data_IF_571503645818
#
_entry.id   IF_571503645818
#
_cell.length_a   1.000
_cell.length_b   1.000
_cell.length_c   1.000
_cell.angle_alpha   90.00
_cell.angle_beta   90.00
_cell.angle_gamma   90.00
#
_symmetry.space_group_name_H-M   'P 1'
#
loop_
_entity.id
_entity.type
_entity.pdbx_description
1 polymer ?
#
# COMPACT_ATOMS: atom_id res chain seq x y z
N UNK A 1 -7.13 -7.75 8.28
CA UNK A 1 -6.87 -6.72 7.25
C UNK A 1 -5.43 -6.84 6.61
N UNK A 2 -5.62 -6.46 5.11
CA UNK A 2 -4.06 -6.77 4.17
C UNK A 2 -4.07 -5.75 3.73
N UNK A 3 -2.32 -5.28 3.53
CA UNK A 3 -1.99 -3.89 2.92
C UNK A 3 -0.83 -4.31 2.07
N UNK A 4 -0.79 -4.29 0.85
CA UNK A 4 -0.32 -4.03 -0.09
C UNK A 4 0.32 -3.58 -0.56
N UNK A 5 1.47 -3.03 -0.48
CA UNK A 5 2.82 -2.35 -1.05
C UNK A 5 2.97 -2.39 -2.48
N UNK A 6 2.37 -2.11 -4.06
CA UNK A 6 3.46 -2.53 -4.83
C UNK A 6 4.60 -1.28 -5.06
N UNK A 7 5.61 -1.31 -4.76
CA UNK A 7 7.03 -1.13 -5.03
C UNK A 7 8.03 -1.05 -6.05
N UNK A 8 8.64 -0.39 -5.89
CA UNK A 8 9.97 -1.04 -7.15
C UNK A 8 11.26 0.35 -6.32
N UNK A 9 12.48 -0.37 -6.74
CA UNK A 9 13.92 0.25 -5.90
C UNK A 9 13.99 1.52 -6.51
N UNK A 10 13.51 1.56 -7.63
CA UNK A 10 14.02 2.88 -8.88
C UNK A 10 13.02 4.21 -8.58
N UNK A 11 11.90 3.92 -7.95
CA UNK A 11 10.09 4.35 -7.69
C UNK A 11 10.70 5.55 -6.74
N UNK A 12 10.97 6.67 -6.68
CA UNK A 12 11.45 7.99 -5.85
C UNK A 12 9.97 8.29 -5.15
N UNK A 13 8.48 8.41 -5.86
CA UNK A 13 7.66 8.52 -5.19
C UNK A 13 7.40 7.39 -3.79
N UNK A 14 7.94 6.17 -4.25
CA UNK A 14 7.59 4.72 -3.40
C UNK A 14 8.89 4.97 -1.97
N UNK A 15 9.57 5.63 -2.33
CA UNK A 15 11.04 5.57 -1.46
C UNK A 15 10.46 6.94 -0.69
N UNK A 16 9.98 8.28 -0.65
CA UNK A 16 9.19 9.36 0.24
C UNK A 16 8.07 8.77 0.51
N UNK A 17 7.12 8.21 0.28
CA UNK A 17 6.06 7.17 0.99
C UNK A 17 6.33 6.25 1.92
N UNK A 18 7.30 5.75 1.88
CA UNK A 18 8.04 4.83 2.81
C UNK A 18 8.62 5.38 4.12
N UNK A 19 9.50 6.48 3.77
CA UNK A 19 10.15 7.29 5.02
C UNK A 19 9.18 7.94 5.48
N UNK A 20 7.86 8.91 4.89
CA UNK A 20 7.45 10.05 5.50
C UNK A 20 5.99 9.50 5.77
N UNK A 21 5.67 8.51 5.47
CA UNK A 21 4.25 7.17 5.62
C UNK A 21 4.39 6.15 6.29
N UNK A 22 4.81 5.10 5.57
CA UNK A 22 5.30 3.48 5.95
C UNK A 22 5.52 3.67 7.35
N UNK A 23 6.73 4.14 7.61
CA UNK A 23 7.64 4.35 8.46
C UNK A 23 7.51 4.77 9.70
N UNK A 24 6.11 6.08 9.69
CA UNK A 24 5.80 6.42 10.43
C UNK A 24 5.57 6.20 12.24
N UNK A 25 6.36 6.14 12.61
CA UNK A 25 6.05 5.65 14.31
C UNK A 25 4.30 5.16 14.57
N UNK A 26 3.32 6.12 14.41
CA UNK A 26 2.31 6.09 14.87
C UNK A 26 1.11 5.29 13.57
N UNK A 27 1.79 5.49 12.43
CA UNK A 27 1.18 4.36 11.31
C UNK A 27 1.77 3.36 11.51
N UNK A 28 2.83 2.94 12.10
CA UNK A 28 3.12 1.60 12.15
C UNK A 28 2.35 0.67 13.38
N UNK A 29 2.35 1.57 14.55
CA UNK A 29 1.72 1.18 15.78
C UNK A 29 -0.05 1.22 15.17
N UNK A 30 -0.57 1.98 14.65
CA UNK A 30 -1.93 1.77 14.12
C UNK A 30 -1.97 0.68 13.50
N UNK A 31 -1.59 0.02 11.98
CA UNK A 31 -1.29 -1.20 11.56
C UNK A 31 -1.06 -2.65 12.92
N UNK A 32 -0.27 -1.92 13.71
CA UNK A 32 -0.01 -3.13 14.69
C UNK A 32 -1.41 -3.70 15.48
N UNK A 33 -1.74 -2.54 15.69
CA UNK A 33 -3.35 -2.25 16.60
C UNK A 33 -4.48 -2.92 15.70
N UNK A 34 -4.39 -2.59 14.60
CA UNK A 34 -5.53 -3.58 13.70
C UNK A 34 -5.11 -4.71 13.25
N UNK A 35 -4.22 -5.22 13.55
CA UNK A 35 -3.56 -6.43 13.44
C UNK A 35 -3.90 -6.55 11.81
N UNK A 36 -2.55 -5.21 10.89
CA UNK A 36 -2.76 -5.68 9.53
C UNK A 36 -1.54 -6.45 9.26
N UNK A 37 -1.72 -6.67 8.49
CA UNK A 37 -0.49 -8.29 7.57
C UNK A 37 -0.11 -6.98 6.24
N UNK A 38 0.64 -6.96 6.46
CA UNK A 38 1.78 -5.87 5.19
C UNK A 38 2.57 -6.92 4.28
N UNK A 39 2.27 -6.99 3.14
CA UNK A 39 2.68 -7.48 2.11
C UNK A 39 3.16 -6.58 1.03
N UNK A 40 4.48 -6.65 0.53
CA UNK A 40 5.61 -6.00 -0.05
C UNK A 40 5.78 -6.56 -1.74
N UNK A 41 5.09 -5.95 -2.76
CA UNK A 41 4.99 -6.84 -3.86
C UNK A 41 6.18 -5.72 -4.91
N UNK A 42 7.42 -6.75 -5.30
CA UNK A 42 8.62 -5.42 -5.47
C UNK A 42 8.88 -6.05 -7.24
N UNK A 43 7.89 -4.75 -7.33
CA UNK A 43 8.17 -4.28 -9.28
C UNK A 43 9.41 -4.17 -9.60
N UNK A 44 10.33 -3.75 -8.87
CA UNK A 44 11.96 -3.56 -9.54
C UNK A 44 13.07 -3.91 -10.94
N UNK A 45 12.37 -5.85 -10.75
CA UNK A 45 12.61 -6.18 -12.68
C UNK A 45 10.75 -6.34 -13.40
N UNK A 46 9.92 -5.47 -12.80
CA UNK A 46 8.87 -5.71 -13.87
C UNK A 46 8.54 -6.94 -14.05
N UNK A 47 8.28 -7.73 -12.95
CA UNK A 47 7.56 -9.07 -12.80
C UNK A 47 6.27 -9.47 -13.18
N UNK A 48 6.18 -10.01 -14.13
CA UNK A 48 4.93 -10.29 -14.80
C UNK A 48 3.35 -10.25 -13.83
N UNK A 49 3.72 -11.43 -13.14
CA UNK A 49 3.00 -11.28 -12.36
C UNK A 49 2.42 -10.34 -11.75
N UNK A 50 3.03 -9.70 -11.14
CA UNK A 50 3.20 -8.28 -10.39
C UNK A 50 2.23 -6.95 -11.52
N UNK A 51 2.97 -6.93 -12.66
CA UNK A 51 2.31 -6.83 -14.05
C UNK A 51 0.94 -6.64 -13.57
N UNK A 52 0.49 -8.04 -13.82
CA UNK A 52 -0.63 -8.44 -14.23
C UNK A 52 -2.02 -8.07 -12.80
N UNK A 53 -0.98 -8.13 -11.75
CA UNK A 53 -2.09 -7.44 -10.37
C UNK A 53 -2.00 -6.01 -10.20
N UNK A 54 -1.11 -4.82 -11.05
CA UNK A 54 -1.18 -3.71 -11.24
C UNK A 54 -2.61 -3.78 -12.18
N UNK A 55 -2.36 -4.02 -13.35
CA UNK A 55 -3.11 -4.27 -13.94
C UNK A 55 -4.62 -4.53 -13.72
N UNK A 56 -4.97 -5.42 -13.32
CA UNK A 56 -6.23 -5.69 -12.17
C UNK A 56 -7.15 -4.73 -11.63
N UNK A 57 -6.05 -3.36 -11.40
CA UNK A 57 -6.57 -2.26 -10.78
C UNK A 57 -6.21 -1.00 -11.71
N UNK A 58 -6.20 -1.18 -12.59
CA UNK A 58 -6.26 -0.24 -13.63
C UNK A 58 -4.99 0.62 -13.30
N UNK A 59 -3.74 -0.03 -13.01
CA UNK A 59 -2.78 1.17 -12.90
C UNK A 59 -2.02 0.12 -13.93
N UNK A 60 -0.74 1.16 -14.12
CA UNK A 60 0.13 0.63 -15.45
C UNK A 60 1.78 0.57 -14.43
N UNK A 61 1.72 0.84 -13.13
CA UNK A 61 3.15 0.90 -12.41
C UNK A 61 3.15 1.51 -11.47
N UNK A 62 4.40 1.75 -10.64
CA UNK A 62 3.79 2.04 -9.44
C UNK A 62 3.98 3.44 -8.86
N UNK A 63 3.64 4.22 -7.58
CA UNK A 63 3.31 3.51 -6.20
C UNK A 63 1.90 3.17 -6.61
N UNK A 64 1.62 1.37 -5.92
CA UNK A 64 0.31 1.19 -5.69
C UNK A 64 -0.17 0.92 -4.30
N UNK A 65 -1.42 1.36 -3.58
CA UNK A 65 -1.35 0.67 -2.12
C UNK A 65 -2.58 0.44 -2.02
N UNK A 66 -2.52 -1.12 -1.95
CA UNK A 66 -4.24 -1.09 -1.62
C UNK A 66 -4.61 -2.60 -0.39
N UNK A 67 -5.64 -1.59 0.24
CA UNK A 67 -6.25 -2.56 1.66
C UNK A 67 -7.16 -3.18 1.11
N UNK A 68 -6.99 -4.45 2.00
CA UNK A 68 -8.17 -5.35 1.98
C UNK A 68 -8.88 -5.17 3.45
N UNK A 69 -9.97 -4.78 3.73
CA UNK A 69 -10.63 -4.73 5.26
C UNK A 69 -10.70 -5.99 5.68
N UNK A 70 -11.44 -6.04 6.96
CA UNK A 70 -11.50 -7.14 7.54
C UNK A 70 -12.57 -7.86 6.96
N UNK A 71 -13.79 -7.20 6.95
CA UNK A 71 -14.97 -7.68 6.48
C UNK A 71 -15.55 -8.22 4.94
N UNK A 72 -14.17 -8.12 4.40
CA UNK A 72 -14.29 -8.90 3.13
C UNK A 72 -15.07 -8.23 2.32
N UNK A 73 -14.88 -6.64 2.61
CA UNK A 73 -15.41 -5.68 1.97
C UNK A 73 -14.56 -5.45 0.51
N UNK A 74 -15.02 -4.84 -0.33
CA UNK A 74 -14.48 -3.95 -1.66
C UNK A 74 -12.52 -3.76 -1.44
N UNK A 75 -11.43 -3.80 -1.97
CA UNK A 75 -10.13 -3.40 -1.58
C UNK A 75 -10.44 -1.88 -2.08
N UNK A 76 -9.84 -1.15 -1.16
CA UNK A 76 -9.82 -0.02 -1.03
C UNK A 76 -8.12 0.34 -1.83
N UNK A 77 -8.48 1.50 -3.44
CA UNK A 77 -6.60 1.70 -3.39
C UNK A 77 -6.78 3.17 -3.15
N UNK A 78 -5.67 3.45 -2.65
CA UNK A 78 -5.34 4.69 -1.56
C UNK A 78 -4.53 5.58 -2.68
N UNK A 79 -4.31 6.56 -2.70
CA UNK A 79 -3.40 7.72 -4.08
C UNK A 79 -2.11 7.78 -4.06
N UNK A 80 -1.76 7.68 -4.83
CA UNK A 80 0.04 7.36 -5.27
C UNK A 80 0.84 8.17 -4.51
N UNK A 81 0.35 9.47 -4.01
CA UNK A 81 1.34 10.29 -3.25
C UNK A 81 0.89 10.01 -1.82
N UNK A 82 1.09 8.76 -0.92
CA UNK A 82 0.20 8.58 0.33
C UNK A 82 0.63 9.81 1.48
N UNK A 83 -0.76 9.68 2.33
CA UNK A 83 -1.35 10.64 3.36
C UNK A 83 -1.39 10.03 4.57
N UNK A 84 -0.96 10.39 6.10
CA UNK A 84 -1.08 9.49 6.92
C UNK A 84 -2.55 9.63 7.74
N UNK A 85 -2.99 10.68 6.88
CA UNK A 85 -4.56 10.95 6.97
C UNK A 85 -5.35 9.23 6.26
N UNK A 86 -4.77 9.21 5.39
CA UNK A 86 -5.89 8.34 4.51
C UNK A 86 -5.12 6.82 5.11
N UNK A 87 -4.06 6.52 6.19
CA UNK A 87 -4.13 5.42 6.51
C UNK A 87 -5.10 5.45 7.51
N UNK A 88 -4.65 6.33 8.15
CA UNK A 88 -6.01 6.42 9.87
C UNK A 88 -7.80 6.54 9.24
N UNK A 89 -7.36 6.90 7.96
CA UNK A 89 -8.94 6.78 7.49
C UNK A 89 -9.56 5.61 7.88
N UNK A 90 -8.80 4.21 7.44
CA UNK A 90 -9.35 2.87 6.72
C UNK A 90 -9.67 2.48 8.03
N UNK A 91 -9.20 2.65 9.34
CA UNK A 91 -9.84 2.27 10.47
C UNK A 91 -10.85 2.86 11.35
N UNK A 92 -11.22 4.18 11.05
CA UNK A 92 -11.58 5.23 11.33
C UNK A 92 -13.66 4.23 11.27
N UNK A 93 -13.89 3.46 10.90
CA UNK A 93 -15.26 2.93 10.56
C UNK A 93 -15.73 1.94 11.43
#
# INVERSE_FOLDING_TARGET
>A
PVFVDYTAAWCITCQVNKALVLNDQEVVDTFKKNKVITFRADWTSRDAAITESLTSFGRSGVPVYVFYPRNQGAPVVLSEVLRKKEIFNLFDR
#
